data_IF_503384827104
#
_entry.id   IF_503384827104
#
_cell.length_a   1.000
_cell.length_b   1.000
_cell.length_c   1.000
_cell.angle_alpha   90.00
_cell.angle_beta   90.00
_cell.angle_gamma   90.00
#
_symmetry.space_group_name_H-M   'P 1'
#
loop_
_entity.id
_entity.type
_entity.pdbx_description
1 polymer ?
#
# COMPACT_ATOMS: atom_id res chain seq x y z
N UNK A 1 12.92 -4.92 1.49
CA UNK A 1 12.76 -3.39 1.03
C UNK A 1 11.75 -3.06 1.64
N UNK A 2 11.91 -1.58 2.34
CA UNK A 2 10.75 -1.58 3.65
C UNK A 2 9.78 -0.79 2.73
N UNK A 3 9.64 -0.64 1.86
CA UNK A 3 8.15 0.04 0.73
C UNK A 3 7.43 -1.20 0.98
N UNK A 4 7.89 -2.17 0.17
CA UNK A 4 7.37 -3.92 -0.11
C UNK A 4 6.45 -4.04 1.67
N UNK A 5 7.14 -3.57 2.65
CA UNK A 5 6.82 -4.57 3.68
C UNK A 5 5.79 -3.33 4.42
N UNK A 6 5.84 -1.96 4.23
CA UNK A 6 4.50 -1.07 4.19
C UNK A 6 3.17 -1.73 3.65
N UNK A 7 3.35 -1.89 2.68
CA UNK A 7 2.36 -2.36 2.04
C UNK A 7 1.87 -3.78 2.64
N UNK A 8 2.70 -4.51 2.53
CA UNK A 8 2.28 -6.11 3.29
C UNK A 8 1.51 -5.96 4.73
N UNK A 9 2.06 -4.99 5.15
CA UNK A 9 1.00 -4.59 6.76
C UNK A 9 -0.07 -4.22 6.01
N UNK A 10 0.10 -2.99 5.61
CA UNK A 10 -1.38 -2.90 4.66
C UNK A 10 -2.64 -3.35 4.33
N UNK A 11 -2.33 -4.82 3.88
CA UNK A 11 -2.75 -6.00 3.06
C UNK A 11 -3.39 -6.70 4.35
N UNK A 12 -2.33 -7.47 5.55
CA UNK A 12 -2.39 -7.80 6.62
C UNK A 12 -3.65 -6.96 7.29
N UNK A 13 -3.49 -5.91 7.64
CA UNK A 13 -5.32 -5.02 8.56
C UNK A 13 -6.08 -5.18 7.70
N UNK A 14 -6.28 -5.22 6.04
CA UNK A 14 -7.33 -5.01 5.46
C UNK A 14 -7.89 -6.22 5.72
N UNK A 15 -7.03 -7.58 5.84
CA UNK A 15 -7.47 -9.04 6.09
C UNK A 15 -8.25 -9.08 7.66
N UNK A 16 -7.73 -7.86 8.31
CA UNK A 16 -8.13 -8.40 9.87
C UNK A 16 -9.41 -7.07 9.79
N UNK A 17 -10.03 -7.10 8.78
CA UNK A 17 -10.91 -5.38 8.49
C UNK A 17 -10.46 -4.29 9.31
N UNK A 18 -9.61 -4.35 9.84
CA UNK A 18 -8.74 -2.70 9.96
C UNK A 18 -8.58 -1.80 9.40
N UNK A 19 -9.40 -1.60 8.14
CA UNK A 19 -9.53 -0.49 7.58
C UNK A 19 -8.91 0.61 7.40
N UNK A 20 -8.86 1.22 8.38
CA UNK A 20 -8.12 2.40 8.78
C UNK A 20 -6.33 2.42 9.06
N UNK A 21 -5.90 1.21 9.73
CA UNK A 21 -4.54 0.71 9.72
C UNK A 21 -4.06 0.62 8.50
N UNK A 22 -4.96 -0.29 7.50
CA UNK A 22 -4.34 -1.00 6.24
C UNK A 22 -4.19 0.66 5.64
N UNK A 23 -5.23 1.25 5.52
CA UNK A 23 -5.30 3.09 4.63
C UNK A 23 -3.55 3.43 4.91
N UNK A 24 -3.22 3.70 6.16
CA UNK A 24 -2.08 3.95 6.67
C UNK A 24 -0.91 3.68 6.25
N UNK A 25 -1.11 2.33 6.08
CA UNK A 25 0.42 1.38 5.69
C UNK A 25 0.07 1.58 4.31
N UNK A 26 -0.70 1.22 3.52
CA UNK A 26 -0.53 1.37 1.77
C UNK A 26 -0.27 2.35 1.50
N UNK A 27 -1.08 3.95 2.18
CA UNK A 27 -0.62 5.06 1.77
C UNK A 27 1.11 5.89 2.03
N UNK A 28 1.33 4.73 3.14
CA UNK A 28 3.01 5.21 3.33
C UNK A 28 3.59 4.41 2.15
N UNK A 29 3.40 3.07 1.80
CA UNK A 29 4.29 2.55 0.72
C UNK A 29 4.04 3.38 -0.33
N UNK A 30 2.82 3.73 -1.04
CA UNK A 30 2.81 4.58 -2.09
C UNK A 30 3.94 5.57 -1.94
N UNK A 31 3.67 6.43 -0.93
CA UNK A 31 4.17 7.69 -0.78
C UNK A 31 5.94 7.32 -1.11
N UNK A 32 6.47 6.36 -0.08
CA UNK A 32 7.97 5.64 -0.45
C UNK A 32 8.38 5.26 -1.64
N UNK A 33 7.34 4.09 -2.29
CA UNK A 33 7.68 4.00 -3.44
C UNK A 33 7.48 5.06 -4.70
N UNK A 34 7.22 6.13 -4.68
CA UNK A 34 7.12 7.31 -5.45
C UNK A 34 8.15 7.92 -5.74
N UNK A 35 8.99 8.06 -4.37
CA UNK A 35 10.49 8.57 -4.24
C UNK A 35 11.38 7.37 -4.41
N UNK A 36 11.52 6.02 -4.69
CA UNK A 36 12.50 5.46 -4.69
C UNK A 36 12.19 4.80 -5.91
N UNK A 37 11.20 4.38 -7.04
CA UNK A 37 10.74 3.73 -7.74
C UNK A 37 10.73 4.75 -9.04
N UNK A 38 10.61 3.82 -10.30
CA UNK A 38 10.58 4.70 -11.13
C UNK A 38 8.97 4.61 -11.44
N UNK A 39 8.04 6.11 -11.99
CA UNK A 39 6.42 5.88 -12.07
C UNK A 39 6.39 4.79 -13.18
N UNK A 40 6.60 4.06 -13.75
CA UNK A 40 6.30 2.89 -14.81
C UNK A 40 6.55 1.26 -13.84
N UNK A 41 6.98 1.61 -12.43
CA UNK A 41 7.91 0.41 -11.79
C UNK A 41 6.75 -0.63 -10.97
N UNK A 42 6.50 -1.99 -11.69
CA UNK A 42 5.55 -3.18 -11.56
C UNK A 42 5.46 -2.84 -10.09
N UNK A 43 6.19 -2.71 -9.20
CA UNK A 43 5.63 -2.49 -7.93
C UNK A 43 5.05 -1.39 -7.03
N UNK A 44 5.36 0.32 -7.77
CA UNK A 44 4.84 1.21 -7.25
C UNK A 44 3.25 1.10 -7.92
N UNK A 45 3.02 0.19 -9.30
CA UNK A 45 2.01 -0.10 -9.76
C UNK A 45 0.37 -1.26 -8.68
N UNK A 46 1.65 -2.04 -8.29
CA UNK A 46 0.78 -2.99 -7.43
C UNK A 46 0.86 -2.20 -6.03
N UNK A 47 1.39 -1.26 -5.33
CA UNK A 47 1.33 -0.71 -4.13
C UNK A 47 -0.04 0.12 -4.12
N UNK A 48 -0.36 0.61 -5.69
CA UNK A 48 -1.72 1.92 -5.82
C UNK A 48 -2.33 1.11 -5.86
N UNK A 49 -3.01 -0.08 -6.82
CA UNK A 49 -4.14 -1.15 -7.01
C UNK A 49 -4.22 -1.53 -5.45
N UNK A 50 -3.18 -1.98 -4.45
CA UNK A 50 -3.66 -2.48 -3.40
C UNK A 50 -4.09 -1.18 -2.31
N UNK A 51 -3.76 -0.20 -2.41
CA UNK A 51 -4.46 1.58 -1.78
C UNK A 51 -5.53 1.80 -2.59
N UNK A 52 -6.20 1.65 -3.12
CA UNK A 52 -7.51 1.39 -4.23
C UNK A 52 -8.41 0.18 -3.71
N UNK A 53 -7.52 -0.68 -3.27
CA UNK A 53 -8.72 -1.64 -2.81
C UNK A 53 -8.89 -1.29 -1.55
N UNK A 54 -7.97 -1.17 -0.62
CA UNK A 54 -8.73 -0.91 0.64
C UNK A 54 -9.64 0.09 0.79
N UNK A 55 -9.29 1.02 0.22
CA UNK A 55 -10.39 2.34 0.24
C UNK A 55 -11.60 2.40 0.08
N UNK A 56 -12.24 1.31 -0.98
CA UNK A 56 -13.44 0.52 -1.75
C UNK A 56 -14.01 -0.17 -0.44
N UNK A 57 -12.66 -0.59 0.80
CA UNK A 57 -13.49 -1.48 1.72
C UNK A 57 -13.71 -0.36 3.25
N UNK A 58 -13.27 0.68 3.11
CA UNK A 58 -13.59 2.08 3.74
C UNK A 58 -15.15 1.91 3.65
#
# INVERSE_FOLDING_TARGET
DIVTSYNNSGLTYSNMDEYLKALSFCERAVALGQRSLSPNDPNLQAFRNNLDCVKKKL
#
